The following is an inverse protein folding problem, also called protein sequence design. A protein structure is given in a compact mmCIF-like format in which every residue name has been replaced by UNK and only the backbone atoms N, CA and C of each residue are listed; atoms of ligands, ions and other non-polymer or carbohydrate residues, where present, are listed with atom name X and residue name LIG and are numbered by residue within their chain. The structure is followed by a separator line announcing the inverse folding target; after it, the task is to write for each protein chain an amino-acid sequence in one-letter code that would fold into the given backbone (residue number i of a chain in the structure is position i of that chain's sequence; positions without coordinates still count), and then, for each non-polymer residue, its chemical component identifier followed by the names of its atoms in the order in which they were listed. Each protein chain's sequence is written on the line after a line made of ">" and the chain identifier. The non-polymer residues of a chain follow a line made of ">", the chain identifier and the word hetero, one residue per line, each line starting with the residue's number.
data_IF_844433036731
#
_entry.id   IF_844433036731
#
_cell.length_a   1.000
_cell.length_b   1.000
_cell.length_c   1.000
_cell.angle_alpha   90.00
_cell.angle_beta   90.00
_cell.angle_gamma   90.00
#
_symmetry.space_group_name_H-M   'P 1'
#
loop_
_entity.id
_entity.type
_entity.pdbx_description
1 polymer ?
#
# COMPACT_ATOMS: atom_id res chain seq x y z
N UNK A 1 30.87 -22.63 6.73
CA UNK A 1 30.13 -21.81 7.55
C UNK A 1 30.92 -21.21 8.79
N UNK A 2 30.59 -19.75 8.67
CA UNK A 2 32.21 -19.13 9.71
C UNK A 2 30.95 -19.05 10.95
N UNK A 3 31.53 -19.51 11.99
CA UNK A 3 30.69 -18.69 13.19
C UNK A 3 31.02 -17.49 13.95
N UNK A 4 30.15 -16.32 13.69
CA UNK A 4 30.60 -15.19 14.40
C UNK A 4 30.62 -15.31 15.65
N UNK A 5 31.74 -14.70 16.46
CA UNK A 5 31.85 -14.68 18.01
C UNK A 5 31.78 -13.24 18.06
N UNK A 6 30.26 -13.00 18.83
CA UNK A 6 29.94 -11.51 19.32
C UNK A 6 30.36 -11.91 20.70
N UNK A 7 31.40 -10.88 21.24
CA UNK A 7 31.78 -10.41 22.81
C UNK A 7 30.93 -9.44 23.16
N UNK A 8 30.55 -9.32 24.03
CA UNK A 8 29.69 -8.31 25.03
C UNK A 8 30.08 -8.02 26.29
N UNK A 9 30.37 -6.67 26.75
CA UNK A 9 31.10 -6.18 28.37
C UNK A 9 29.60 -6.40 28.87
N UNK A 10 29.84 -6.27 30.01
CA UNK A 10 28.18 -7.17 31.01
C UNK A 10 28.65 -6.29 32.24
N UNK A 11 28.13 -5.52 32.96
CA UNK A 11 28.43 -5.11 34.13
C UNK A 11 28.08 -6.33 35.27
N UNK A 12 29.17 -6.35 35.98
CA UNK A 12 29.74 -7.12 36.89
C UNK A 12 28.79 -7.41 37.74
N UNK A 13 28.09 -6.38 38.08
CA UNK A 13 26.66 -6.17 38.96
C UNK A 13 25.58 -7.15 38.94
N UNK A 14 25.33 -6.76 37.51
CA UNK A 14 24.14 -7.61 36.51
C UNK A 14 24.84 -8.98 36.43
N UNK A 15 26.15 -9.35 36.22
CA UNK A 15 26.48 -10.81 35.88
C UNK A 15 25.90 -11.70 37.35
N UNK A 16 26.87 -10.77 38.57
CA UNK A 16 26.11 -11.82 40.17
C UNK A 16 25.10 -12.10 40.32
N UNK A 17 23.73 -10.66 39.62
CA UNK A 17 22.35 -11.37 40.15
C UNK A 17 22.16 -12.13 39.44
N UNK A 18 22.49 -12.65 38.12
CA UNK A 18 21.80 -13.65 37.08
C UNK A 18 22.70 -15.27 37.62
N UNK A 19 23.66 -14.78 37.89
CA UNK A 19 24.25 -15.72 38.06
C UNK A 19 23.73 -16.26 39.74
N UNK A 20 23.70 -15.69 40.93
CA UNK A 20 22.87 -15.95 42.09
C UNK A 20 21.27 -16.41 41.54
N UNK A 21 20.49 -16.15 40.49
CA UNK A 21 18.88 -16.42 39.92
C UNK A 21 19.58 -18.23 39.53
N UNK A 22 20.20 -17.83 38.27
CA UNK A 22 20.34 -19.45 37.75
C UNK A 22 20.69 -20.46 38.99
N UNK A 23 21.66 -20.08 39.57
CA UNK A 23 22.14 -21.24 41.02
C UNK A 23 20.67 -21.60 41.97
N UNK A 24 19.72 -20.41 41.98
CA UNK A 24 18.45 -20.80 42.92
C UNK A 24 17.65 -21.57 42.05
N UNK A 25 17.51 -21.66 40.80
CA UNK A 25 16.22 -22.14 39.97
C UNK A 25 17.15 -23.45 38.83
N UNK A 26 18.40 -23.75 39.31
CA UNK A 26 19.08 -24.70 38.77
C UNK A 26 19.36 -25.10 37.27
N UNK A 27 19.62 -23.67 36.41
CA UNK A 27 19.66 -23.55 35.28
C UNK A 27 20.77 -23.04 35.00
N UNK A 28 21.30 -22.72 33.35
CA UNK A 28 22.22 -22.71 32.82
C UNK A 28 22.33 -21.02 32.63
N UNK A 29 23.35 -19.96 32.65
CA UNK A 29 23.27 -18.77 32.46
C UNK A 29 23.15 -18.66 30.83
N UNK A 30 23.41 -19.37 29.77
CA UNK A 30 23.07 -19.96 28.29
C UNK A 30 21.52 -19.39 27.77
N UNK A 31 20.92 -20.49 29.04
CA UNK A 31 19.34 -20.94 28.82
C UNK A 31 18.61 -19.35 28.72
N UNK A 32 18.66 -18.97 30.42
CA UNK A 32 18.41 -17.20 30.70
C UNK A 32 18.75 -16.66 29.34
N UNK A 33 19.93 -16.45 29.13
CA UNK A 33 20.18 -15.37 28.09
C UNK A 33 19.57 -15.76 27.08
N UNK A 34 19.06 -16.87 26.03
CA UNK A 34 18.10 -17.66 25.35
C UNK A 34 17.22 -17.78 25.24
N UNK A 35 16.66 -17.38 26.42
CA UNK A 35 15.13 -17.19 27.15
C UNK A 35 14.98 -15.42 26.75
N UNK A 36 15.70 -14.85 26.91
CA UNK A 36 15.54 -13.46 26.98
C UNK A 36 15.68 -12.70 25.58
N UNK A 37 16.58 -13.50 24.56
CA UNK A 37 16.69 -12.78 23.18
C UNK A 37 15.22 -13.91 22.63
N UNK A 38 14.96 -14.84 23.10
CA UNK A 38 13.70 -15.44 22.75
C UNK A 38 12.48 -14.41 22.55
N UNK A 39 12.29 -14.01 24.07
CA UNK A 39 11.30 -12.78 24.68
C UNK A 39 11.42 -11.01 23.42
N UNK A 40 12.53 -11.21 23.61
CA UNK A 40 12.63 -9.70 23.07
C UNK A 40 12.55 -9.83 21.52
N UNK A 41 12.54 -11.46 20.65
CA UNK A 41 11.83 -10.94 19.73
C UNK A 41 10.54 -11.31 19.66
N UNK A 42 9.79 -12.05 20.30
CA UNK A 42 8.56 -11.83 20.69
C UNK A 42 7.64 -10.43 20.92
N UNK A 43 8.18 -9.95 21.79
CA UNK A 43 7.62 -8.50 21.98
C UNK A 43 7.76 -7.55 20.80
N UNK A 44 8.67 -7.81 19.99
CA UNK A 44 8.86 -6.97 18.85
C UNK A 44 7.65 -7.57 17.48
N UNK A 45 7.73 -8.74 17.72
CA UNK A 45 6.23 -8.98 17.02
C UNK A 45 4.60 -8.64 17.02
N UNK A 46 4.61 -8.86 18.85
CA UNK A 46 3.58 -8.31 19.24
C UNK A 46 3.04 -6.35 19.41
N UNK A 47 4.60 -5.97 19.01
CA UNK A 47 4.42 -4.49 19.44
C UNK A 47 4.37 -4.02 17.48
N UNK A 48 4.35 -4.59 16.45
CA UNK A 48 3.57 -4.05 15.63
C UNK A 48 2.24 -3.89 15.77
N UNK A 49 2.26 -2.19 15.00
CA UNK A 49 0.94 -1.64 14.83
C UNK A 49 0.36 -2.46 14.33
N UNK A 50 -1.13 -2.60 14.74
CA UNK A 50 -2.10 -3.57 13.96
C UNK A 50 -2.56 -2.78 13.33
N UNK A 51 -1.53 -2.45 11.77
CA UNK A 51 -2.09 -1.40 10.63
C UNK A 51 -3.47 -1.98 10.08
N UNK A 52 -4.40 -0.84 10.63
CA UNK A 52 -5.65 -1.09 9.74
C UNK A 52 -5.58 -1.61 8.39
N UNK A 53 -6.63 -2.40 7.48
CA UNK A 53 -6.45 -3.36 6.28
C UNK A 53 -6.45 -1.92 5.34
N UNK A 54 -7.09 -0.90 5.83
CA UNK A 54 -7.32 0.27 4.38
C UNK A 54 -6.35 0.62 4.46
N UNK A 55 -5.10 1.02 5.68
CA UNK A 55 -3.74 1.69 5.95
C UNK A 55 -3.22 0.49 4.89
N UNK A 56 -3.00 -0.64 5.36
CA UNK A 56 -1.85 -1.72 4.99
C UNK A 56 -2.61 -1.64 3.28
N UNK A 57 -3.40 -1.70 2.88
CA UNK A 57 -3.80 -1.78 1.63
C UNK A 57 -3.40 -0.20 0.85
N UNK A 58 -3.97 1.07 1.69
CA UNK A 58 -2.78 2.21 1.24
C UNK A 58 -1.66 1.92 0.93
N UNK A 59 -0.75 1.80 1.88
CA UNK A 59 0.90 1.14 2.05
C UNK A 59 1.13 0.37 0.60
N UNK A 60 0.31 -0.24 0.54
CA UNK A 60 0.87 -1.82 -0.71
C UNK A 60 0.88 -0.68 -2.40
N UNK A 61 -0.40 0.31 -1.92
CA UNK A 61 -0.34 0.85 -3.70
C UNK A 61 0.97 1.66 -3.31
N UNK A 62 0.79 2.93 -2.58
CA UNK A 62 2.45 3.70 -2.25
C UNK A 62 3.42 3.29 -2.60
N UNK A 63 3.52 1.23 -2.27
CA UNK A 63 5.00 0.58 -2.63
C UNK A 63 4.99 0.27 -4.31
N UNK A 64 3.93 0.61 -5.01
CA UNK A 64 3.48 0.07 -6.05
C UNK A 64 3.18 -1.40 -6.42
N UNK A 65 3.21 -2.70 -5.25
CA UNK A 65 3.10 -3.98 -4.82
C UNK A 65 1.02 -3.75 -5.49
N UNK A 66 0.64 -3.00 -5.20
CA UNK A 66 -1.02 -3.33 -5.67
C UNK A 66 -1.34 -2.17 -6.68
N UNK A 67 -2.16 -2.03 -7.68
CA UNK A 67 -2.51 -1.41 -8.63
C UNK A 67 -3.73 -0.52 -7.90
N UNK A 68 -4.09 0.38 -8.47
CA UNK A 68 -4.66 1.34 -7.54
C UNK A 68 -6.35 0.94 -7.95
N UNK A 69 -6.60 0.20 -9.28
CA UNK A 69 -7.68 0.28 -9.36
C UNK A 69 -8.14 -1.17 -8.69
N UNK A 70 -7.01 -1.88 -8.23
CA UNK A 70 -7.81 -2.72 -7.07
C UNK A 70 -7.51 -2.86 -6.05
N UNK A 71 -7.04 -1.64 -5.21
CA UNK A 71 -7.33 -0.81 -4.07
C UNK A 71 -8.46 -0.20 -4.15
N UNK A 72 -8.98 0.40 -5.35
CA UNK A 72 -10.20 0.79 -5.22
C UNK A 72 -11.56 -0.07 -4.43
N UNK A 73 -11.12 -1.55 -5.35
CA UNK A 73 -12.23 -2.36 -5.11
C UNK A 73 -12.20 -2.96 -3.88
N UNK A 74 -11.10 -2.67 -3.06
CA UNK A 74 -11.09 -3.45 -1.92
C UNK A 74 -11.29 -2.24 -0.54
N UNK A 75 -11.18 -1.11 -1.15
CA UNK A 75 -11.23 -0.42 -0.27
C UNK A 75 -12.74 0.49 -0.28
N UNK A 76 -13.72 -0.39 -1.30
CA UNK A 76 -15.36 0.00 -1.33
C UNK A 76 -15.06 1.18 -2.19
N UNK A 77 -14.17 1.94 -2.54
CA UNK A 77 -14.37 3.51 -3.23
C UNK A 77 -14.64 3.30 -4.71
N UNK A 78 -15.04 4.78 -4.96
CA UNK A 78 -15.78 4.70 -6.26
C UNK A 78 -14.56 4.55 -7.81
N UNK A 79 -13.69 5.44 -7.08
CA UNK A 79 -12.73 5.20 -8.44
C UNK A 79 -11.35 5.42 -7.85
N UNK A 80 -10.28 5.59 -9.15
CA UNK A 80 -8.83 5.58 -8.70
C UNK A 80 -8.51 7.08 -7.36
N UNK A 81 -9.27 8.08 -8.06
CA UNK A 81 -9.17 9.00 -7.73
C UNK A 81 -9.69 9.53 -6.13
N UNK A 82 -10.31 8.90 -6.02
CA UNK A 82 -10.43 8.40 -4.20
C UNK A 82 -9.23 7.99 -3.58
N UNK A 83 -8.73 6.70 -4.08
CA UNK A 83 -7.80 6.20 -3.34
C UNK A 83 -6.59 7.31 -3.46
N UNK A 84 -6.02 7.83 -4.48
CA UNK A 84 -5.39 8.90 -4.53
C UNK A 84 -5.48 9.67 -3.44
N UNK A 85 -6.69 10.62 -3.23
CA UNK A 85 -7.02 11.45 -2.02
C UNK A 85 -6.54 11.13 -0.98
N UNK A 86 -7.00 9.83 -0.27
CA UNK A 86 -6.60 8.76 0.43
C UNK A 86 -5.17 8.97 1.03
N UNK A 87 -4.53 8.76 -0.29
CA UNK A 87 -2.95 8.11 -0.28
C UNK A 87 -2.54 9.73 0.53
N UNK A 88 -3.11 10.78 -0.13
CA UNK A 88 -2.34 12.34 0.37
C UNK A 88 -3.03 12.71 1.78
N UNK A 89 -4.07 12.34 2.11
CA UNK A 89 -4.79 12.76 3.14
C UNK A 89 -3.95 11.90 4.29
N UNK A 90 -2.89 10.76 3.91
CA UNK A 90 -2.36 10.07 5.19
C UNK A 90 -1.17 10.01 4.68
N UNK A 91 -0.59 11.44 3.69
CA UNK A 91 0.64 11.37 4.19
C UNK A 91 1.68 10.41 2.86
N UNK A 92 1.35 9.74 2.28
CA UNK A 92 1.79 8.22 1.79
C UNK A 92 2.27 8.98 0.51
N UNK A 93 3.68 8.36 0.04
CA UNK A 93 3.70 8.51 -1.13
C UNK A 93 2.70 7.97 -2.53
N UNK A 94 2.67 9.19 -3.61
CA UNK A 94 2.17 8.54 -4.72
C UNK A 94 2.58 7.34 -5.63
N UNK A 95 2.33 6.40 -6.33
CA UNK A 95 2.91 5.83 -7.29
C UNK A 95 3.33 6.30 -8.47
N UNK A 96 4.52 6.44 -7.84
CA UNK A 96 5.09 7.43 -9.86
C UNK A 96 4.81 5.99 -10.65
N UNK A 97 4.00 6.93 -11.71
CA UNK A 97 3.70 6.46 -13.26
C UNK A 97 4.61 6.45 -14.58
N UNK A 98 5.15 5.78 -14.83
CA UNK A 98 5.88 5.71 -16.14
C UNK A 98 5.55 7.03 -16.81
N UNK A 99 6.94 7.25 -16.96
CA UNK A 99 6.84 9.04 -18.27
C UNK A 99 5.80 9.22 -19.61
N UNK A 100 6.23 7.35 -19.91
CA UNK A 100 5.62 7.22 -20.97
C UNK A 100 3.52 7.01 -21.10
N UNK A 101 3.37 6.29 -19.90
CA UNK A 101 1.60 6.45 -19.56
C UNK A 101 1.35 7.92 -19.58
N UNK A 102 2.15 9.21 -18.78
CA UNK A 102 1.84 9.75 -18.43
C UNK A 102 1.62 11.52 -19.45
N UNK A 103 2.33 10.91 -20.84
CA UNK A 103 2.31 11.46 -22.01
C UNK A 103 1.19 10.74 -22.86
N UNK A 104 0.60 9.74 -22.76
CA UNK A 104 -0.14 9.36 -23.52
C UNK A 104 -1.71 9.71 -23.07
N UNK A 105 -1.92 9.68 -21.40
CA UNK A 105 -2.97 10.13 -20.71
C UNK A 105 -3.18 11.75 -20.91
N UNK A 106 -1.72 12.42 -21.02
CA UNK A 106 -2.05 13.87 -21.46
C UNK A 106 -2.64 13.99 -22.72
N UNK A 107 -2.26 13.00 -23.90
CA UNK A 107 -2.50 13.40 -24.94
C UNK A 107 -4.14 12.95 -25.34
N UNK A 108 -4.31 11.94 -24.87
CA UNK A 108 -5.44 11.83 -24.59
C UNK A 108 -6.83 12.49 -23.80
N UNK A 109 -6.57 13.19 -23.43
CA UNK A 109 -7.33 14.32 -22.19
C UNK A 109 -7.24 15.03 -23.26
N UNK A 110 -6.18 16.19 -23.30
CA UNK A 110 -6.15 17.10 -24.57
C UNK A 110 -7.17 16.40 -25.62
N UNK A 111 -7.06 15.58 -26.16
CA UNK A 111 -7.70 15.35 -27.54
C UNK A 111 -8.78 15.38 -26.97
N UNK A 112 -9.91 14.32 -25.75
CA UNK A 112 -10.84 14.81 -25.59
C UNK A 112 -11.19 16.45 -24.47
N UNK A 113 -10.74 17.16 -24.35
CA UNK A 113 -10.72 18.44 -23.49
C UNK A 113 -11.40 19.05 -25.18
N UNK A 114 -10.22 18.71 -26.72
CA UNK A 114 -10.49 19.37 -27.47
C UNK A 114 -11.96 18.92 -28.39
N UNK A 115 -11.84 17.86 -28.51
CA UNK A 115 -13.70 17.46 -28.80
C UNK A 115 -14.88 18.20 -28.05
N UNK A 116 -14.72 18.15 -26.96
CA UNK A 116 -15.77 19.11 -26.29
C UNK A 116 -15.83 20.31 -26.34
N UNK A 117 -14.64 21.11 -27.08
CA UNK A 117 -14.86 22.31 -27.06
C UNK A 117 -15.17 22.92 -28.64
N UNK A 118 -15.30 21.61 -29.48
CA UNK A 118 -15.81 21.73 -30.75
C UNK A 118 -17.34 21.91 -30.87
N UNK A 119 -17.58 22.79 -31.08
CA UNK A 119 -19.87 22.78 -31.16
C UNK A 119 -19.76 21.46 -31.57
N UNK A 120 -21.16 20.91 -31.03
CA UNK A 120 -21.30 20.07 -31.68
C UNK A 120 -21.96 20.12 -33.27
N UNK A 121 -21.69 19.70 -34.09
CA UNK A 121 -22.33 19.92 -35.62
C UNK A 121 -23.72 19.52 -35.37
N UNK A 122 -24.93 20.73 -35.37
CA UNK A 122 -26.09 20.25 -35.68
C UNK A 122 -26.64 19.86 -36.85
N UNK A 123 -26.27 18.11 -37.12
CA UNK A 123 -26.66 17.45 -38.41
C UNK A 123 -28.39 16.93 -37.94
N UNK A 124 -29.13 17.44 -38.15
CA UNK A 124 -30.79 17.46 -37.59
C UNK A 124 -30.85 17.07 -39.34
N UNK A 125 -30.63 16.09 -40.00
CA UNK A 125 -31.17 14.80 -40.79
C UNK A 125 -32.60 14.98 -40.41
N UNK A 126 -33.32 15.46 -40.95
CA UNK A 126 -35.05 15.61 -40.81
C UNK A 126 -34.96 14.70 -41.95
N UNK A 127 -35.64 13.23 -41.57
CA UNK A 127 -35.91 12.08 -42.67
C UNK A 127 -37.03 12.59 -42.14
N UNK A 128 -37.51 13.29 -43.87
CA UNK A 128 -38.98 13.56 -43.43
C UNK A 128 -39.90 11.98 -44.26
N UNK A 129 -40.93 12.16 -42.89
CA UNK A 129 -41.84 11.24 -43.39
C UNK A 129 -42.82 11.79 -44.81
N UNK A 130 -42.31 10.94 -46.05
CA UNK A 130 -42.91 10.70 -47.43
C UNK A 130 -44.21 9.98 -47.16
N UNK A 131 -45.36 9.94 -46.84
CA UNK A 131 -46.36 9.38 -46.61
C UNK A 131 -47.12 10.20 -48.04
N UNK A 132 -46.90 9.03 -49.23
CA UNK A 132 -47.60 8.94 -50.35
C UNK A 132 -48.09 8.16 -50.80
N UNK A 133 -48.81 7.10 -50.60
CA UNK A 133 -50.05 6.90 -51.21
C UNK A 133 -49.45 6.28 -53.26
N UNK A 134 -50.09 5.40 -53.24
CA UNK A 134 -50.60 4.89 -54.11
C UNK A 134 -50.80 3.15 -54.14
N UNK A 135 -51.99 2.10 -53.71
CA UNK A 135 -52.60 1.88 -54.61
C UNK A 135 -51.97 0.87 -56.01
N UNK A 136 -52.26 -0.44 -55.70
CA UNK A 136 -52.52 -1.59 -56.66
C UNK A 136 -52.66 -2.99 -55.34
#
# INVERSE_FOLDING_TARGET
>A
MGKAKIGFEVDERDLATAKAYVAKHGGSLNKLVSALFASLGQDEADRMPVLDPATSTLMEVSTGKLSIMEAARRLELPDAGYVLHRLAEKGLPLPRLPDDFVKRQLDEARHALDACLVEPETGVKKRREARRQTAA
#
